data_IF_493431869337
#
_entry.id   IF_493431869337
#
_cell.length_a   1.000
_cell.length_b   1.000
_cell.length_c   1.000
_cell.angle_alpha   90.00
_cell.angle_beta   90.00
_cell.angle_gamma   90.00
#
_symmetry.space_group_name_H-M   'P 1'
#
loop_
_entity.id
_entity.type
_entity.pdbx_description
1 polymer ?
#
# COMPACT_ATOMS: atom_id res chain seq x y z
N UNK A 1 28.86 -61.86 66.87
CA UNK A 1 29.17 -59.72 67.22
C UNK A 1 29.02 -59.63 65.72
N UNK A 2 27.99 -59.36 64.69
CA UNK A 2 28.00 -58.52 63.36
C UNK A 2 28.20 -57.77 62.90
N UNK A 3 28.79 -56.60 62.71
CA UNK A 3 29.46 -55.65 62.43
C UNK A 3 28.49 -55.33 60.80
N UNK A 4 27.74 -54.46 60.94
CA UNK A 4 27.44 -53.95 59.51
C UNK A 4 28.11 -53.02 59.00
N UNK A 5 28.44 -52.16 58.03
CA UNK A 5 29.49 -51.11 58.15
C UNK A 5 27.59 -50.55 56.55
N UNK A 6 27.62 -49.43 57.13
CA UNK A 6 26.50 -48.53 55.85
C UNK A 6 27.58 -47.50 55.67
N UNK A 7 27.99 -47.99 53.97
CA UNK A 7 27.84 -47.35 52.89
C UNK A 7 27.29 -46.02 52.66
N UNK A 8 27.22 -44.76 52.82
CA UNK A 8 26.67 -43.76 52.27
C UNK A 8 27.41 -43.57 50.58
N UNK A 9 26.62 -43.35 50.22
CA UNK A 9 26.30 -43.27 48.64
C UNK A 9 25.93 -41.54 48.50
N UNK A 10 27.23 -40.78 47.72
CA UNK A 10 27.33 -39.35 47.96
C UNK A 10 26.90 -39.41 46.59
N UNK A 11 25.75 -38.89 46.03
CA UNK A 11 24.75 -38.67 45.14
C UNK A 11 25.28 -37.13 44.86
N UNK A 12 25.79 -37.24 43.63
CA UNK A 12 26.45 -35.67 43.16
C UNK A 12 25.33 -35.53 41.71
N UNK A 13 24.12 -34.64 42.18
CA UNK A 13 23.51 -34.14 41.53
C UNK A 13 24.07 -33.04 40.85
N UNK A 14 24.85 -33.29 39.81
CA UNK A 14 25.15 -32.65 38.09
C UNK A 14 23.77 -31.52 37.91
N UNK A 15 23.62 -30.57 38.34
CA UNK A 15 23.22 -29.30 37.79
C UNK A 15 23.67 -28.68 36.32
N UNK A 16 22.90 -29.16 35.61
CA UNK A 16 23.33 -29.18 33.95
C UNK A 16 22.48 -27.48 33.67
N UNK A 17 23.21 -26.21 34.09
CA UNK A 17 23.11 -25.24 33.71
C UNK A 17 22.84 -25.21 32.36
N UNK A 18 21.52 -25.35 31.62
CA UNK A 18 21.54 -25.24 30.34
C UNK A 18 21.32 -23.45 30.18
N UNK A 19 22.56 -23.02 29.59
CA UNK A 19 21.91 -21.59 28.76
C UNK A 19 21.49 -21.48 27.76
N UNK A 20 20.01 -20.83 27.92
CA UNK A 20 19.43 -20.11 26.89
C UNK A 20 20.24 -19.36 26.47
N UNK A 21 20.91 -19.91 24.90
CA UNK A 21 21.27 -18.85 24.29
C UNK A 21 20.51 -17.86 23.79
N UNK A 22 19.67 -17.30 24.00
CA UNK A 22 18.60 -16.09 23.55
C UNK A 22 19.21 -15.71 22.15
N UNK A 23 19.03 -16.64 21.24
CA UNK A 23 18.74 -16.80 19.54
C UNK A 23 18.24 -15.17 19.45
N UNK A 24 19.47 -14.35 18.89
CA UNK A 24 19.26 -12.97 18.55
C UNK A 24 19.03 -13.43 17.22
N UNK A 25 17.48 -12.88 16.87
CA UNK A 25 16.91 -12.92 15.49
C UNK A 25 18.00 -12.03 14.80
N UNK A 26 18.89 -12.71 14.04
CA UNK A 26 19.81 -12.16 13.33
C UNK A 26 19.43 -11.33 11.92
N UNK A 27 19.64 -10.72 11.83
CA UNK A 27 19.18 -9.35 10.82
C UNK A 27 18.93 -10.40 9.30
N UNK A 28 17.83 -10.34 8.50
CA UNK A 28 17.49 -11.30 7.49
C UNK A 28 17.89 -10.38 6.68
N UNK A 29 19.11 -11.55 6.08
CA UNK A 29 19.65 -11.51 4.30
C UNK A 29 19.07 -12.32 3.29
N UNK A 30 17.65 -12.63 3.05
CA UNK A 30 17.78 -13.50 2.33
C UNK A 30 18.37 -13.94 1.32
N UNK A 31 18.17 -14.85 0.32
CA UNK A 31 18.30 -14.85 -1.03
C UNK A 31 17.87 -14.09 -2.09
N UNK A 32 16.58 -14.11 -1.90
CA UNK A 32 15.35 -13.80 -2.75
C UNK A 32 14.28 -12.99 -1.79
N UNK A 33 14.10 -11.33 -2.61
CA UNK A 33 13.05 -10.94 -2.16
C UNK A 33 12.11 -10.21 -2.57
N UNK A 34 10.88 -10.92 -1.71
CA UNK A 34 9.48 -10.32 -2.56
C UNK A 34 8.91 -9.31 -1.86
N UNK A 35 8.61 -9.10 -3.47
CA UNK A 35 8.63 -7.52 -3.59
C UNK A 35 6.83 -7.80 -3.69
N UNK A 36 6.18 -7.04 -2.88
CA UNK A 36 4.98 -6.47 -3.10
C UNK A 36 4.26 -5.50 -4.09
N UNK A 37 3.61 -5.44 -4.79
CA UNK A 37 2.73 -4.65 -5.77
C UNK A 37 1.45 -4.50 -5.15
N UNK A 38 0.76 -3.13 -5.08
CA UNK A 38 -0.18 -3.01 -4.80
C UNK A 38 -1.27 -3.21 -5.71
N UNK A 39 -2.31 -4.14 -5.23
CA UNK A 39 -2.89 -4.60 -6.29
C UNK A 39 -4.30 -3.38 -6.47
N UNK A 40 -4.16 -1.89 -7.27
CA UNK A 40 -4.40 -0.75 -7.51
C UNK A 40 -5.05 -0.87 -8.79
N UNK A 41 -4.47 -1.70 -9.59
CA UNK A 41 -4.98 -2.25 -11.04
C UNK A 41 -5.43 -3.46 -11.40
N UNK A 42 -5.88 -3.30 -12.76
CA UNK A 42 -5.72 -5.35 -12.85
C UNK A 42 -4.84 -5.62 -12.94
N UNK A 43 -4.34 -6.87 -11.88
CA UNK A 43 -3.37 -7.46 -11.70
C UNK A 43 -1.83 -7.86 -12.43
N UNK A 44 -2.79 -8.30 -13.66
CA UNK A 44 -1.86 -8.60 -14.78
C UNK A 44 -0.94 -7.67 -15.54
N UNK A 45 -1.96 -6.43 -15.73
CA UNK A 45 -1.10 -4.72 -15.86
C UNK A 45 -0.21 -4.33 -15.37
N UNK A 46 -0.44 -4.77 -13.71
CA UNK A 46 0.49 -4.69 -12.75
C UNK A 46 1.71 -5.08 -12.77
N UNK A 47 1.85 -6.36 -12.81
CA UNK A 47 2.92 -7.43 -13.28
C UNK A 47 3.49 -6.99 -14.74
N UNK A 48 3.01 -6.63 -15.68
CA UNK A 48 3.29 -6.40 -16.69
C UNK A 48 4.08 -4.62 -17.06
N UNK A 49 3.72 -4.00 -16.15
CA UNK A 49 4.12 -2.66 -16.17
C UNK A 49 5.45 -2.94 -15.25
N UNK A 50 5.43 -3.26 -14.34
CA UNK A 50 6.95 -4.02 -13.24
C UNK A 50 7.44 -4.52 -13.51
N UNK A 51 8.00 -5.54 -14.55
CA UNK A 51 8.72 -6.29 -15.33
C UNK A 51 9.70 -5.34 -15.44
N UNK A 52 10.13 -4.32 -16.23
CA UNK A 52 11.55 -3.92 -15.56
C UNK A 52 11.97 -3.02 -14.48
N UNK A 53 10.99 -3.18 -13.72
CA UNK A 53 11.68 -2.61 -12.42
C UNK A 53 12.39 -3.87 -11.61
N UNK A 54 11.64 -5.36 -12.26
CA UNK A 54 12.26 -6.00 -11.17
C UNK A 54 13.68 -6.77 -12.13
N UNK A 55 13.83 -6.09 -13.27
CA UNK A 55 14.92 -6.75 -13.65
C UNK A 55 16.43 -5.47 -13.64
N UNK A 56 15.93 -4.24 -13.05
CA UNK A 56 16.75 -3.23 -12.41
C UNK A 56 16.75 -3.88 -10.69
N UNK A 57 15.98 -4.04 -10.18
CA UNK A 57 16.42 -4.52 -9.10
C UNK A 57 17.13 -5.96 -8.61
N UNK A 58 17.05 -6.64 -9.31
CA UNK A 58 17.98 -8.19 -9.89
C UNK A 58 19.54 -7.65 -9.91
N UNK A 59 19.50 -6.44 -11.29
CA UNK A 59 20.64 -6.26 -11.68
C UNK A 59 21.51 -5.39 -10.34
N UNK A 60 20.81 -4.49 -9.96
CA UNK A 60 21.43 -3.33 -8.86
C UNK A 60 21.22 -4.63 -7.39
N UNK A 61 20.65 -4.77 -6.90
CA UNK A 61 21.01 -5.56 -5.63
C UNK A 61 21.42 -6.74 -5.08
N UNK A 62 21.61 -7.41 -6.74
CA UNK A 62 22.08 -8.78 -6.71
C UNK A 62 21.54 -9.62 -6.26
N UNK A 63 20.53 -9.88 -5.70
CA UNK A 63 18.77 -11.09 -5.21
C UNK A 63 18.49 -11.39 -5.81
N UNK A 64 17.71 -12.41 -6.31
CA UNK A 64 16.59 -12.60 -6.82
C UNK A 64 15.10 -12.15 -6.42
N UNK A 65 14.10 -11.33 -7.18
CA UNK A 65 13.07 -10.79 -7.17
C UNK A 65 12.08 -11.64 -7.32
N UNK A 66 11.08 -11.50 -6.81
CA UNK A 66 9.85 -12.36 -7.18
C UNK A 66 8.79 -11.12 -6.70
N UNK A 67 8.11 -10.96 -8.23
CA UNK A 67 7.13 -10.00 -7.79
C UNK A 67 5.66 -10.65 -7.31
N UNK A 68 5.06 -9.78 -6.78
CA UNK A 68 3.84 -10.41 -6.01
C UNK A 68 2.84 -9.24 -5.81
N UNK A 69 1.58 -10.23 -6.32
CA UNK A 69 0.48 -9.32 -6.25
C UNK A 69 -0.52 -9.91 -5.83
N UNK A 70 -0.88 -9.19 -4.82
CA UNK A 70 -2.08 -9.88 -4.19
C UNK A 70 -4.10 -9.64 -4.25
N UNK A 71 -4.85 -10.10 -3.71
CA UNK A 71 -5.95 -10.21 -4.15
C UNK A 71 -6.31 -8.95 -3.56
N UNK A 72 -6.07 -8.75 -2.61
CA UNK A 72 -6.71 -7.23 -1.88
C UNK A 72 -5.43 -6.39 -1.04
N UNK A 73 -5.76 -5.30 -0.82
CA UNK A 73 -4.97 -4.70 0.04
C UNK A 73 -4.97 -5.04 1.56
N UNK A 74 -5.77 -5.57 1.95
CA UNK A 74 -5.68 -6.45 3.50
C UNK A 74 -5.07 -7.45 3.58
N UNK A 75 -4.83 -8.55 2.33
CA UNK A 75 -4.37 -9.28 1.87
C UNK A 75 -2.20 -8.86 1.95
N UNK A 76 -2.13 -8.13 1.44
CA UNK A 76 -0.61 -7.79 1.39
C UNK A 76 0.02 -6.77 2.73
N UNK A 77 -1.34 -6.27 3.56
CA UNK A 77 -0.63 -6.13 5.05
C UNK A 77 -0.32 -7.33 5.64
N UNK A 78 -1.38 -8.22 5.89
CA UNK A 78 -1.17 -9.59 6.67
C UNK A 78 -0.10 -10.12 5.93
N UNK A 79 0.29 -10.24 5.03
CA UNK A 79 1.52 -10.47 3.85
C UNK A 79 2.50 -10.17 4.92
N UNK A 80 2.92 -8.87 5.02
CA UNK A 80 4.04 -8.20 5.71
C UNK A 80 4.11 -8.53 7.16
N UNK A 81 2.71 -8.55 7.92
CA UNK A 81 2.86 -8.76 9.49
C UNK A 81 3.58 -10.10 9.31
N UNK A 82 3.41 -11.12 8.70
CA UNK A 82 3.78 -12.57 8.89
C UNK A 82 5.07 -12.68 8.15
N UNK A 83 5.90 -11.55 7.55
CA UNK A 83 7.02 -11.55 7.53
C UNK A 83 7.04 -12.36 5.74
N UNK A 84 6.12 -12.73 4.98
CA UNK A 84 6.11 -12.94 3.90
C UNK A 84 6.35 -12.34 2.59
N UNK A 85 6.68 -10.70 2.84
CA UNK A 85 6.99 -10.26 2.18
C UNK A 85 8.16 -9.25 2.57
N UNK A 86 9.28 -9.31 1.95
CA UNK A 86 10.63 -8.22 2.74
C UNK A 86 10.42 -6.67 1.76
N UNK A 87 10.03 -6.53 0.68
CA UNK A 87 9.24 -5.28 -0.07
C UNK A 87 8.04 -4.90 -0.35
N UNK A 88 7.42 -3.73 -0.21
CA UNK A 88 6.10 -3.54 -0.58
C UNK A 88 5.94 -1.99 -1.55
N UNK A 89 5.33 -1.91 -2.10
CA UNK A 89 4.53 -0.76 -2.31
C UNK A 89 3.30 -0.52 -2.15
N UNK A 90 3.17 0.02 -1.09
CA UNK A 90 1.47 0.29 -0.27
C UNK A 90 1.01 1.58 -0.84
N UNK A 91 -0.23 1.86 -0.71
CA UNK A 91 -1.23 3.21 -0.90
C UNK A 91 -0.70 3.95 0.70
N UNK A 92 -0.91 5.33 0.73
CA UNK A 92 -0.66 5.98 1.96
C UNK A 92 -1.69 5.38 3.41
N UNK A 93 -3.11 5.09 2.61
CA UNK A 93 -3.29 4.24 4.05
C UNK A 93 -3.02 2.87 4.66
N UNK A 94 -3.26 2.03 3.23
CA UNK A 94 -2.54 0.54 3.50
C UNK A 94 -1.21 0.79 3.97
N UNK A 95 -0.15 1.48 3.93
CA UNK A 95 0.80 1.73 4.78
C UNK A 95 0.44 2.01 6.23
N UNK A 96 -0.51 3.01 6.54
CA UNK A 96 -0.58 3.17 7.98
C UNK A 96 -1.31 2.11 8.66
N UNK A 97 -1.70 1.39 7.90
CA UNK A 97 -2.39 0.18 8.64
C UNK A 97 -1.42 -0.95 8.83
N UNK A 98 -0.35 -0.73 8.04
CA UNK A 98 0.77 -1.85 7.75
C UNK A 98 1.52 -1.97 8.45
N UNK A 99 1.80 -0.66 8.67
CA UNK A 99 3.10 0.25 9.73
C UNK A 99 2.31 -0.17 11.58
N UNK A 100 1.11 -0.19 11.39
CA UNK A 100 0.46 -0.05 13.27
C UNK A 100 0.73 -1.89 13.39
N UNK A 101 0.63 -2.54 12.33
CA UNK A 101 0.53 -3.91 12.34
C UNK A 101 1.74 -4.71 12.10
N UNK A 102 2.70 -3.98 12.08
CA UNK A 102 4.14 -4.67 11.31
C UNK A 102 4.98 -3.55 11.59
N UNK A 103 6.51 -4.40 11.55
CA UNK A 103 7.84 -3.67 11.73
C UNK A 103 8.47 -3.03 10.71
N UNK A 104 7.92 -2.41 9.87
CA UNK A 104 8.58 -2.13 8.66
C UNK A 104 9.00 -0.23 8.68
N UNK A 105 9.44 -0.13 7.87
CA UNK A 105 9.67 1.43 7.21
C UNK A 105 9.74 1.87 5.98
N UNK A 106 9.29 2.74 5.61
CA UNK A 106 9.01 4.03 4.81
C UNK A 106 10.13 4.22 3.91
N UNK A 107 10.90 4.46 2.71
CA UNK A 107 11.80 4.69 2.55
C UNK A 107 11.80 5.35 1.13
N UNK A 108 10.99 5.37 0.08
CA UNK A 108 11.01 5.80 -1.09
C UNK A 108 10.37 6.48 -1.84
N UNK A 109 8.99 6.95 -2.32
CA UNK A 109 8.18 7.78 -3.18
C UNK A 109 8.61 7.66 -4.62
N UNK A 110 7.70 7.80 -5.25
CA UNK A 110 8.12 8.17 -6.78
C UNK A 110 7.68 9.85 -6.39
N UNK A 111 8.28 10.46 -7.20
CA UNK A 111 8.66 12.24 -7.23
C UNK A 111 8.47 12.91 -8.59
N UNK A 112 7.53 13.52 -8.78
CA UNK A 112 7.39 14.53 -9.78
C UNK A 112 8.38 15.74 -9.95
N UNK A 113 9.63 16.56 -10.50
CA UNK A 113 9.34 17.57 -10.58
C UNK A 113 9.75 18.03 -9.20
N UNK A 114 9.93 17.26 -7.77
CA UNK A 114 10.65 17.15 -6.79
C UNK A 114 9.13 16.72 -6.00
N UNK A 115 7.99 16.65 -6.19
CA UNK A 115 7.08 16.72 -5.59
C UNK A 115 6.52 15.17 -5.29
N UNK A 116 6.81 14.98 -4.41
CA UNK A 116 6.12 13.31 -3.66
C UNK A 116 4.92 13.50 -3.28
N UNK A 117 3.94 14.06 -3.70
CA UNK A 117 2.40 14.40 -3.22
C UNK A 117 1.38 13.61 -4.99
N UNK A 118 0.08 13.22 -4.71
CA UNK A 118 -0.46 12.99 -5.70
C UNK A 118 -2.03 13.99 -4.99
N UNK A 119 -2.90 13.44 -5.85
CA UNK A 119 -4.04 13.92 -5.54
C UNK A 119 -5.42 12.89 -5.97
N UNK A 120 -5.97 12.93 -5.14
CA UNK A 120 -7.69 11.77 -5.73
C UNK A 120 -8.43 12.44 -6.34
N UNK A 121 -9.45 12.12 -7.17
CA UNK A 121 -10.70 12.51 -7.78
C UNK A 121 -12.01 11.95 -7.79
N UNK A 122 -13.27 12.72 -7.79
CA UNK A 122 -14.38 12.33 -6.97
C UNK A 122 -14.96 12.45 -9.10
N UNK A 123 -15.59 11.36 -9.32
CA UNK A 123 -15.59 11.56 -11.25
C UNK A 123 -17.21 11.12 -10.64
N UNK A 124 -18.18 11.25 -11.99
CA UNK A 124 -19.59 11.07 -11.82
C UNK A 124 -19.90 11.20 -13.68
N UNK A 125 -20.77 9.93 -13.71
CA UNK A 125 -21.35 10.00 -14.61
C UNK A 125 -22.45 11.01 -15.30
N UNK A 126 -22.36 12.15 -16.75
CA UNK A 126 -22.67 12.78 -17.09
C UNK A 126 -23.79 12.40 -17.33
N UNK A 127 -24.23 11.11 -18.31
CA UNK A 127 -25.49 10.20 -18.52
C UNK A 127 -26.27 9.87 -17.80
N UNK A 128 -25.85 9.60 -16.22
CA UNK A 128 -26.37 9.51 -15.55
C UNK A 128 -26.88 11.07 -14.31
N UNK A 129 -26.69 12.15 -14.59
CA UNK A 129 -26.63 13.54 -14.43
C UNK A 129 -26.69 13.37 -13.16
N UNK A 130 -25.04 13.32 -13.27
CA UNK A 130 -24.46 13.61 -11.74
C UNK A 130 -22.68 14.56 -12.57
N UNK A 131 -23.13 15.83 -11.80
CA UNK A 131 -22.20 16.40 -12.68
C UNK A 131 -21.92 17.97 -11.60
N UNK A 132 -22.23 17.42 -10.64
CA UNK A 132 -21.72 17.60 -9.44
C UNK A 132 -21.61 17.17 -8.07
N UNK A 133 -20.91 17.38 -6.76
CA UNK A 133 -20.81 16.43 -5.61
C UNK A 133 -22.34 16.32 -4.99
N UNK A 134 -23.05 17.21 -5.29
CA UNK A 134 -24.30 17.50 -4.73
C UNK A 134 -25.62 16.36 -5.61
N UNK A 135 -24.99 16.47 -6.53
CA UNK A 135 -26.27 15.17 -7.89
C UNK A 135 -25.99 13.32 -7.36
N UNK A 136 -24.88 13.57 -6.16
CA UNK A 136 -24.55 12.16 -6.00
C UNK A 136 -25.66 11.44 -4.96
N UNK A 137 -26.54 12.55 -3.92
CA UNK A 137 -27.66 12.09 -2.96
C UNK A 137 -28.33 11.09 -3.84
N UNK A 138 -28.37 10.12 -3.32
CA UNK A 138 -29.45 9.17 -3.56
C UNK A 138 -29.06 8.28 -4.47
N UNK A 139 -27.81 8.51 -4.93
CA UNK A 139 -26.77 7.48 -6.22
C UNK A 139 -26.16 6.78 -5.34
N UNK A 140 -25.66 5.48 -6.48
CA UNK A 140 -24.44 4.89 -5.95
C UNK A 140 -23.22 5.43 -6.10
N UNK A 141 -22.29 4.95 -4.99
CA UNK A 141 -20.99 5.80 -5.48
C UNK A 141 -19.92 4.40 -4.95
N UNK A 142 -19.08 4.54 -6.11
CA UNK A 142 -18.16 3.58 -6.54
C UNK A 142 -16.65 3.75 -5.56
N UNK A 143 -15.89 2.74 -4.88
CA UNK A 143 -14.68 3.07 -4.18
C UNK A 143 -13.97 1.77 -4.70
N UNK A 144 -12.89 1.90 -4.50
CA UNK A 144 -12.06 1.09 -4.97
C UNK A 144 -11.68 -0.04 -3.24
N UNK A 145 -10.71 -0.33 -2.84
CA UNK A 145 -10.47 -1.33 -1.52
C UNK A 145 -10.47 0.14 -0.44
N UNK A 146 -11.06 -1.15 0.80
CA UNK A 146 -11.56 0.13 1.86
C UNK A 146 -9.90 0.43 2.54
N UNK A 147 -8.95 -0.05 2.19
CA UNK A 147 -7.97 0.39 2.27
C UNK A 147 -7.10 1.29 1.67
N UNK A 148 -7.99 1.76 0.57
CA UNK A 148 -7.59 2.91 -0.35
C UNK A 148 -7.79 4.04 0.38
N UNK A 149 -6.61 4.64 0.04
CA UNK A 149 -6.40 6.45 0.12
C UNK A 149 -7.35 7.39 -0.77
N UNK A 150 -6.72 7.12 -1.97
CA UNK A 150 -7.38 7.87 -3.25
C UNK A 150 -8.88 7.57 -3.46
N UNK A 151 -9.02 6.11 -3.33
CA UNK A 151 -10.51 5.43 -4.14
C UNK A 151 -11.11 4.82 -2.95
N UNK A 152 -11.03 5.87 -1.82
CA UNK A 152 -12.01 5.48 -0.60
C UNK A 152 -11.53 6.68 0.80
N UNK A 153 -11.15 6.87 1.39
CA UNK A 153 -10.73 7.79 2.63
C UNK A 153 -10.72 9.16 1.67
N UNK A 154 -10.12 9.14 0.84
CA UNK A 154 -9.64 11.09 0.41
C UNK A 154 -11.57 11.47 -0.37
N UNK A 155 -11.95 10.41 -1.44
CA UNK A 155 -13.64 10.87 -1.85
C UNK A 155 -14.33 11.22 -0.90
N UNK A 156 -14.33 9.88 0.24
CA UNK A 156 -15.36 9.86 1.41
C UNK A 156 -15.49 11.37 2.16
N UNK A 157 -14.18 11.53 2.81
CA UNK A 157 -13.46 13.35 3.36
C UNK A 157 -14.70 14.62 2.07
N UNK A 158 -13.95 14.48 0.51
CA UNK A 158 -14.80 15.28 0.27
C UNK A 158 -16.41 15.15 0.26
N UNK A 159 -16.98 13.82 0.59
CA UNK A 159 -18.51 13.68 0.35
C UNK A 159 -19.15 14.40 1.80
N UNK A 160 -18.14 13.94 2.72
CA UNK A 160 -18.56 14.45 4.20
C UNK A 160 -18.52 15.91 4.34
N UNK A 161 -17.20 16.60 3.51
CA UNK A 161 -17.04 18.02 3.94
C UNK A 161 -18.65 18.58 2.96
N UNK A 162 -19.37 18.29 2.51
CA UNK A 162 -20.34 18.38 1.35
C UNK A 162 -21.60 18.42 1.84
N UNK A 163 -21.65 17.86 3.13
CA UNK A 163 -22.90 17.13 4.01
C UNK A 163 -23.43 16.18 3.48
N UNK A 164 -22.58 14.73 2.84
CA UNK A 164 -23.19 13.81 2.12
C UNK A 164 -22.56 12.67 2.91
N UNK A 165 -23.44 11.60 3.72
CA UNK A 165 -23.10 11.00 4.56
C UNK A 165 -23.43 9.31 4.03
N UNK A 166 -22.29 8.59 3.48
CA UNK A 166 -22.91 7.15 3.05
C UNK A 166 -24.32 6.67 3.68
N UNK A 167 -23.92 6.97 4.86
CA UNK A 167 -25.30 5.76 5.75
C UNK A 167 -26.68 6.59 5.48
N UNK A 168 -26.44 7.99 5.03
CA UNK A 168 -27.66 8.79 4.64
C UNK A 168 -28.28 8.96 3.07
N UNK A 169 -27.14 9.32 2.62
CA UNK A 169 -27.26 10.07 1.53
C UNK A 169 -26.62 9.57 -0.13
N UNK A 170 -26.20 8.27 0.02
CA UNK A 170 -25.59 7.56 -0.96
C UNK A 170 -25.25 5.81 -0.42
N UNK A 171 -25.64 5.04 -1.44
CA UNK A 171 -24.81 3.76 -1.64
C UNK A 171 -23.38 3.33 -2.08
N UNK A 172 -22.78 3.35 -0.91
CA UNK A 172 -21.22 2.45 -0.80
C UNK A 172 -21.16 0.96 -1.78
N UNK A 173 -20.21 1.02 -2.67
CA UNK A 173 -19.87 -0.38 -3.77
C UNK A 173 -18.30 -0.24 -3.52
N UNK A 174 -17.99 -1.03 -3.27
CA UNK A 174 -16.07 -1.19 -2.90
C UNK A 174 -15.80 -2.49 -4.29
N UNK A 175 -15.16 -2.00 -5.47
CA UNK A 175 -14.51 -2.62 -6.42
C UNK A 175 -13.31 -2.97 -6.56
N UNK A 176 -12.55 -2.90 -5.68
CA UNK A 176 -11.23 -3.24 -5.11
C UNK A 176 -10.04 -2.63 -6.00
N UNK A 177 -10.23 -2.39 -7.31
CA UNK A 177 -9.73 -1.34 -8.06
C UNK A 177 -9.68 0.06 -8.82
N UNK A 178 -9.07 0.90 -8.72
CA UNK A 178 -9.53 2.00 -9.33
C UNK A 178 -9.82 2.26 -10.82
N UNK A 179 -9.39 0.82 -11.81
CA UNK A 179 -9.54 0.39 -13.36
C UNK A 179 -11.62 0.44 -13.09
N UNK A 180 -11.74 -0.26 -11.85
CA UNK A 180 -12.86 -1.35 -11.91
C UNK A 180 -13.95 0.41 -11.47
N UNK A 181 -13.40 1.08 -10.90
CA UNK A 181 -14.67 2.11 -10.19
C UNK A 181 -14.62 3.00 -11.68
N UNK A 182 -13.68 3.67 -12.20
CA UNK A 182 -13.72 4.71 -13.57
C UNK A 182 -14.68 3.45 -14.20
N UNK A 183 -14.46 2.44 -14.70
CA UNK A 183 -15.39 1.89 -15.70
C UNK A 183 -16.63 1.47 -15.47
N UNK A 184 -16.60 1.20 -13.95
CA UNK A 184 -18.50 1.26 -13.59
C UNK A 184 -18.89 2.50 -13.91
N UNK A 185 -17.93 3.48 -13.29
CA UNK A 185 -18.77 4.77 -13.63
C UNK A 185 -19.25 5.02 -14.95
N UNK A 186 -18.45 5.04 -15.94
CA UNK A 186 -18.73 5.29 -17.55
C UNK A 186 -19.79 4.29 -17.81
N UNK A 187 -19.65 3.29 -17.13
CA UNK A 187 -21.32 2.37 -17.93
C UNK A 187 -22.07 2.53 -16.78
N UNK A 188 -22.23 3.22 -16.14
CA UNK A 188 -23.62 3.87 -15.31
C UNK A 188 -23.80 2.86 -14.37
N UNK A 189 -23.07 1.83 -14.51
CA UNK A 189 -23.26 0.70 -12.98
C UNK A 189 -23.02 1.07 -11.41
N UNK A 190 -22.23 2.35 -11.31
CA UNK A 190 -22.38 3.43 -10.37
C UNK A 190 -22.74 4.96 -10.99
N UNK A 191 -22.96 5.49 -10.17
CA UNK A 191 -23.38 7.20 -10.95
C UNK A 191 -21.96 8.02 -10.59
N UNK A 192 -21.37 7.75 -9.16
CA UNK A 192 -20.17 8.48 -9.26
C UNK A 192 -18.98 7.44 -8.56
N UNK A 193 -18.04 8.00 -8.11
CA UNK A 193 -16.71 6.93 -7.88
C UNK A 193 -15.54 8.04 -7.66
N UNK A 194 -14.75 7.34 -6.72
CA UNK A 194 -13.29 7.57 -6.00
C UNK A 194 -12.07 7.37 -6.59
N UNK A 195 -10.75 7.81 -7.22
CA UNK A 195 -9.96 6.92 -7.31
C UNK A 195 -8.60 7.72 -7.41
N UNK A 196 -7.29 7.36 -7.85
CA UNK A 196 -6.45 8.49 -8.01
C UNK A 196 -6.20 9.03 -8.97
N UNK A 197 -6.21 10.35 -8.91
CA UNK A 197 -5.85 11.20 -10.40
C UNK A 197 -5.03 10.73 -11.55
N UNK A 198 -3.59 10.21 -11.08
CA UNK A 198 -2.72 9.74 -12.03
C UNK A 198 -2.91 8.56 -12.73
N UNK A 199 -4.06 7.77 -12.17
CA UNK A 199 -4.70 7.06 -13.21
C UNK A 199 -5.77 7.06 -13.68
N UNK A 200 -6.71 8.02 -13.12
CA UNK A 200 -7.79 8.45 -13.98
C UNK A 200 -7.53 8.52 -15.23
N UNK A 201 -6.24 9.84 -15.24
CA UNK A 201 -5.51 10.53 -16.20
C UNK A 201 -4.98 9.49 -17.20
N UNK A 202 -4.11 8.62 -17.06
CA UNK A 202 -3.64 7.18 -17.56
C UNK A 202 -4.91 6.50 -18.57
N UNK A 203 -6.08 5.94 -17.66
CA UNK A 203 -7.03 5.55 -18.46
C UNK A 203 -7.96 6.29 -19.41
N UNK A 204 -8.33 7.60 -19.16
CA UNK A 204 -8.45 8.71 -20.39
C UNK A 204 -7.20 8.56 -21.21
N UNK A 205 -6.17 8.74 -21.51
CA UNK A 205 -4.95 9.43 -22.24
C UNK A 205 -4.85 7.70 -23.11
N UNK A 206 -4.79 6.58 -22.48
CA UNK A 206 -5.26 5.34 -23.08
C UNK A 206 -6.24 4.97 -24.09
N UNK A 207 -7.65 5.80 -23.82
CA UNK A 207 -8.79 5.55 -24.45
C UNK A 207 -9.48 4.63 -23.43
N UNK A 208 -9.34 3.97 -22.36
CA UNK A 208 -9.93 3.16 -21.87
C UNK A 208 -10.97 4.23 -21.07
N UNK A 209 -11.31 5.21 -20.70
CA UNK A 209 -12.11 6.11 -20.29
C UNK A 209 -12.55 6.95 -21.13
N UNK A 210 -14.08 7.88 -21.83
CA UNK A 210 -14.50 8.88 -22.25
C UNK A 210 -14.87 9.81 -21.55
N UNK A 211 -14.37 11.23 -21.45
CA UNK A 211 -14.36 11.87 -21.03
C UNK A 211 -16.23 12.85 -21.71
N UNK A 212 -16.57 12.06 -22.38
CA UNK A 212 -17.92 12.65 -22.75
C UNK A 212 -18.84 12.46 -22.00
N UNK A 213 -18.76 10.88 -21.45
CA UNK A 213 -19.20 10.21 -20.69
C UNK A 213 -19.13 10.30 -18.83
N UNK A 214 -17.74 10.78 -18.58
CA UNK A 214 -16.77 10.98 -17.38
C UNK A 214 -16.44 12.16 -17.47
N UNK A 215 -16.72 13.05 -15.88
CA UNK A 215 -16.57 14.44 -15.33
C UNK A 215 -15.90 14.12 -14.20
N UNK A 216 -14.91 14.64 -13.87
CA UNK A 216 -14.10 15.40 -12.69
C UNK A 216 -15.14 15.93 -12.12
N UNK A 217 -15.64 15.84 -11.09
CA UNK A 217 -16.61 16.66 -10.24
C UNK A 217 -15.42 17.28 -8.97
N UNK A 218 -15.01 16.68 -8.75
CA UNK A 218 -13.85 17.35 -7.65
C UNK A 218 -12.50 17.16 -7.33
N UNK A 219 -11.20 17.74 -6.82
CA UNK A 219 -9.91 17.29 -7.16
C UNK A 219 -9.51 17.36 -5.09
N UNK A 220 -8.40 16.31 -4.76
CA UNK A 220 -8.59 16.51 -3.76
C UNK A 220 -7.58 17.74 -2.97
N UNK A 221 -7.11 18.13 -2.38
CA UNK A 221 -5.42 18.84 -1.84
C UNK A 221 -4.78 17.44 -2.29
N UNK A 222 -3.28 17.97 -2.35
CA UNK A 222 -2.32 16.94 -2.34
C UNK A 222 -2.07 16.07 -1.04
N UNK A 223 -2.24 14.98 -1.20
CA UNK A 223 -1.71 13.62 -0.54
C UNK A 223 -0.19 13.08 -1.06
N UNK A 224 0.50 12.11 0.71
CA UNK A 224 1.41 11.78 0.44
C UNK A 224 1.62 10.91 -0.92
N UNK A 225 2.44 10.38 -1.50
CA UNK A 225 2.29 9.61 -2.75
C UNK A 225 2.87 8.21 -2.13
N UNK A 226 2.57 6.89 -2.90
CA UNK A 226 2.83 6.05 -2.28
C UNK A 226 3.84 5.48 -1.76
N UNK A 227 4.24 4.73 -0.78
CA UNK A 227 5.69 4.85 -0.18
C UNK A 227 6.43 3.27 -0.48
N UNK A 228 6.83 3.06 -1.06
CA UNK A 228 8.13 1.99 -0.99
C UNK A 228 8.91 1.63 0.29
N UNK A 229 7.94 0.57 1.05
CA UNK A 229 8.56 0.30 2.45
C UNK A 229 9.26 -1.65 2.27
N UNK A 230 9.95 -1.42 3.31
CA UNK A 230 10.65 -2.80 3.67
C UNK A 230 10.87 -3.31 5.06
N UNK A 231 10.41 -4.53 5.57
CA UNK A 231 10.94 -4.98 6.54
C UNK A 231 11.94 -4.19 7.27
N UNK A 232 11.73 -3.73 8.69
CA UNK A 232 12.65 -3.23 9.36
C UNK A 232 14.22 -4.08 9.85
N UNK A 233 13.94 -5.48 9.84
CA UNK A 233 14.90 -6.43 10.81
C UNK A 233 15.33 -7.14 9.47
N UNK A 234 15.76 -6.57 8.19
CA UNK A 234 16.58 -7.04 7.07
C UNK A 234 17.81 -6.32 7.70
N UNK A 235 18.85 -7.19 7.47
CA UNK A 235 20.32 -7.12 7.46
C UNK A 235 20.50 -5.26 7.23
N UNK A 236 21.27 -4.63 7.89
CA UNK A 236 21.73 -2.89 7.73
C UNK A 236 22.23 -2.81 5.97
N UNK A 237 23.18 -3.30 5.81
CA UNK A 237 23.91 -3.42 4.36
C UNK A 237 23.00 -3.63 3.36
N UNK A 238 22.20 -4.59 3.26
CA UNK A 238 20.40 -4.76 2.73
C UNK A 238 19.72 -3.78 2.50
N UNK A 239 19.31 -3.35 3.04
CA UNK A 239 18.44 -2.11 3.57
C UNK A 239 19.12 -0.57 2.81
N UNK A 240 20.39 -0.36 3.11
CA UNK A 240 21.36 0.82 2.74
C UNK A 240 21.17 0.34 1.08
N UNK A 241 21.64 -0.80 0.57
CA UNK A 241 21.63 -0.90 -0.48
C UNK A 241 19.94 -1.14 -1.25
N UNK A 242 19.48 -1.29 -0.79
CA UNK A 242 18.00 -1.03 -1.50
C UNK A 242 17.20 0.20 -1.61
N UNK A 243 17.66 1.10 -0.68
CA UNK A 243 17.89 2.61 -0.26
C UNK A 243 18.23 3.03 -1.85
N UNK A 244 19.52 3.11 -1.80
CA UNK A 244 20.02 3.42 -2.84
C UNK A 244 20.14 3.31 -4.07
N UNK A 245 19.18 1.71 -3.86
CA UNK A 245 18.84 1.31 -5.43
C UNK A 245 17.62 1.92 -5.91
N UNK A 246 16.62 2.48 -5.28
CA UNK A 246 15.66 3.66 -5.63
C UNK A 246 15.99 4.81 -5.59
N UNK A 247 16.73 5.21 -4.73
CA UNK A 247 17.11 7.09 -4.61
C UNK A 247 18.06 6.99 -5.94
N UNK A 248 18.86 6.19 -6.49
CA UNK A 248 19.44 6.42 -7.97
C UNK A 248 19.19 5.94 -8.85
N UNK A 249 17.58 5.71 -8.99
CA UNK A 249 17.01 5.03 -10.10
C UNK A 249 16.68 6.26 -11.04
N UNK A 250 17.09 5.69 -12.13
CA UNK A 250 17.42 6.94 -13.57
C UNK A 250 16.86 6.45 -15.05
N UNK A 251 16.67 5.05 -14.35
CA UNK A 251 16.40 4.31 -15.80
C UNK A 251 14.77 4.77 -16.67
N UNK A 252 14.69 5.59 -17.74
CA UNK A 252 13.48 5.83 -18.08
C UNK A 252 12.34 4.26 -18.33
N UNK A 253 12.68 3.38 -18.74
CA UNK A 253 12.08 2.47 -19.27
C UNK A 253 11.11 1.78 -17.58
N UNK A 254 12.39 1.79 -16.30
CA UNK A 254 11.61 1.59 -15.01
C UNK A 254 10.57 2.50 -14.56
N UNK A 255 10.94 3.94 -15.06
CA UNK A 255 9.96 5.01 -14.56
C UNK A 255 8.72 5.20 -15.31
N UNK A 256 8.76 4.50 -16.64
CA UNK A 256 7.46 4.52 -17.69
C UNK A 256 6.61 3.79 -17.09
N UNK A 257 6.70 2.77 -15.99
CA UNK A 257 6.23 2.01 -15.10
C UNK A 257 5.43 2.56 -14.01
N UNK A 258 5.42 4.38 -13.85
CA UNK A 258 5.14 4.44 -12.54
C UNK A 258 4.73 6.33 -12.86
N UNK A 259 3.98 6.35 -14.12
CA UNK A 259 2.43 7.44 -13.75
C UNK A 259 3.19 8.58 -14.34
N UNK A 260 4.58 8.79 -14.85
CA UNK A 260 4.85 9.96 -15.22
C UNK A 260 5.85 10.47 -13.93
N UNK A 261 6.45 9.67 -12.67
CA UNK A 261 7.37 10.11 -12.22
C UNK A 261 8.61 10.29 -12.58
N UNK A 262 9.61 11.23 -12.25
CA UNK A 262 11.26 11.61 -12.64
C UNK A 262 11.89 11.18 -12.38
N UNK A 263 11.76 10.78 -11.23
CA UNK A 263 12.55 9.85 -9.72
C UNK A 263 11.45 9.34 -8.67
N UNK A 264 12.58 8.76 -7.78
CA UNK A 264 12.01 8.11 -6.54
C UNK A 264 12.86 9.10 -4.97
N UNK A 265 12.05 10.09 -4.79
CA UNK A 265 12.35 10.68 -3.17
C UNK A 265 12.68 9.95 -2.36
N UNK A 266 13.10 10.71 -1.24
CA UNK A 266 13.19 9.83 0.52
C UNK A 266 12.25 10.53 1.03
N UNK A 267 11.47 9.38 1.66
CA UNK A 267 10.39 9.66 2.69
C UNK A 267 10.84 9.16 4.05
N UNK A 268 9.55 9.58 4.75
CA UNK A 268 9.50 9.17 6.11
C UNK A 268 8.53 8.45 6.85
N UNK A 269 8.51 8.21 7.95
CA UNK A 269 6.79 7.66 8.59
C UNK A 269 5.71 8.84 8.98
N UNK A 270 6.57 10.19 9.21
CA UNK A 270 5.83 11.37 9.48
C UNK A 270 5.41 11.85 8.40
N UNK A 271 5.56 11.81 6.84
CA UNK A 271 4.79 12.23 6.03
C UNK A 271 3.54 12.16 5.79
N UNK A 272 3.41 10.09 6.35
CA UNK A 272 2.01 10.17 6.41
C UNK A 272 1.32 10.23 7.65
N UNK A 273 1.39 11.11 8.21
CA UNK A 273 0.65 11.80 9.74
C UNK A 273 -0.40 12.41 8.97
N UNK A 274 -1.08 13.50 8.31
CA UNK A 274 -2.12 13.50 7.63
C UNK A 274 -3.00 12.28 7.01
N UNK A 275 -2.73 11.32 7.01
CA UNK A 275 -3.83 10.08 6.35
C UNK A 275 -4.11 9.14 7.80
N UNK A 276 -3.00 9.14 8.56
CA UNK A 276 -3.80 8.94 10.26
C UNK A 276 -4.78 10.06 10.55
N UNK A 277 -4.66 11.23 10.61
CA UNK A 277 -5.74 12.46 10.97
C UNK A 277 -6.99 12.29 10.05
N UNK A 278 -6.55 12.14 8.81
CA UNK A 278 -7.92 12.13 7.89
C UNK A 278 -9.05 10.68 8.61
N UNK A 279 -7.80 9.66 8.57
CA UNK A 279 -8.40 8.57 8.98
C UNK A 279 -9.10 8.64 10.35
N UNK A 280 -8.75 9.41 11.13
CA UNK A 280 -9.21 9.16 12.35
C UNK A 280 -10.54 10.59 12.38
N UNK A 281 -10.68 11.55 11.57
CA UNK A 281 -11.74 12.23 11.93
C UNK A 281 -12.72 11.78 10.70
N UNK A 282 -12.66 10.61 10.09
CA UNK A 282 -13.94 9.65 9.19
C UNK A 282 -14.05 8.47 10.21
N UNK A 283 -13.48 8.51 11.50
CA UNK A 283 -13.99 7.07 12.68
C UNK A 283 -13.86 6.13 11.97
N UNK A 284 -12.68 6.65 11.05
CA UNK A 284 -12.37 4.97 10.41
C UNK A 284 -11.20 3.94 11.58
N UNK A 285 -11.77 2.60 12.20
CA UNK A 285 -11.50 1.91 12.84
C UNK A 285 -10.19 1.40 12.13
N UNK A 286 -8.88 1.82 12.28
CA UNK A 286 -8.01 0.93 11.64
C UNK A 286 -7.55 0.04 12.15
N UNK A 287 -7.78 -0.69 13.59
CA UNK A 287 -7.34 -1.78 14.01
C UNK A 287 -8.34 -2.85 13.53
N UNK A 288 -9.77 -2.50 13.11
CA UNK A 288 -10.42 -3.46 12.47
C UNK A 288 -10.37 -3.73 11.22
N UNK A 289 -9.66 -3.04 10.17
CA UNK A 289 -9.31 -2.65 8.95
C UNK A 289 -8.15 -3.66 8.69
#
# INVERSE_FOLDING_TARGET
MNYRTLSIGLIIVFFALTALTGASAGEANPEKLRVALLPDENASEVIKKNKPLKAYLEKTIGKKIELVVTTDYSSMIEAMRHGRLELAYFGPLSYVLARSKSNIEAFAALSKKGSTTYHAVVIGNIEKGVNSIEDIRGKDMAYGDPASTSSHLIPKSILEDKGLSARNDYKEHFLGAHDAVALSVQNGRAQAGGLSKPIFETLVRNGKIDKSKVKVLAVSKPFPQYPWTMRSDLAPGLKEKIRNTFWNLSDPEVLAGFKGATEFGQISDEDYDVVRELASVLNLDLDRM
#
